data_IF_436192798828
#
_entry.id   IF_436192798828
#
_cell.length_a   1.000
_cell.length_b   1.000
_cell.length_c   1.000
_cell.angle_alpha   90.00
_cell.angle_beta   90.00
_cell.angle_gamma   90.00
#
_symmetry.space_group_name_H-M   'P 1'
#
loop_
_entity.id
_entity.type
_entity.pdbx_description
1 polymer ?
#
# COMPACT_ATOMS: atom_id res chain seq x y z
N UNK A 1 12.50 27.99 -36.35
CA UNK A 1 11.13 27.42 -37.05
C UNK A 1 11.62 26.32 -36.88
N UNK A 2 10.85 25.72 -35.48
CA UNK A 2 10.82 24.25 -34.67
C UNK A 2 9.14 24.22 -34.25
N UNK A 3 8.48 25.49 -34.10
CA UNK A 3 7.40 25.25 -33.57
C UNK A 3 6.13 24.61 -33.57
N UNK A 4 6.28 24.00 -35.20
CA UNK A 4 4.77 23.30 -35.61
C UNK A 4 4.91 21.92 -35.84
N UNK A 5 5.48 21.58 -35.10
CA UNK A 5 5.67 19.51 -35.14
C UNK A 5 5.31 18.68 -33.82
N UNK A 6 4.79 19.51 -32.66
CA UNK A 6 4.32 18.95 -31.34
C UNK A 6 2.52 18.99 -31.65
N UNK A 7 2.22 17.57 -32.41
CA UNK A 7 0.72 17.09 -32.26
C UNK A 7 0.33 17.61 -30.99
N UNK A 8 -1.56 17.72 -31.15
CA UNK A 8 -2.33 18.20 -29.53
C UNK A 8 -1.65 17.98 -28.61
N UNK A 9 -1.26 18.10 -27.65
CA UNK A 9 -1.12 17.39 -26.41
C UNK A 9 -2.32 16.88 -25.64
N UNK A 10 -1.84 15.42 -25.25
CA UNK A 10 -2.84 14.55 -24.48
C UNK A 10 -1.90 14.15 -23.31
N UNK A 11 -2.98 14.56 -22.49
CA UNK A 11 -2.91 14.41 -20.56
C UNK A 11 -3.78 13.38 -20.41
N UNK A 12 -3.14 12.72 -19.50
CA UNK A 12 -3.88 11.23 -19.23
C UNK A 12 -3.79 11.61 -17.61
N UNK A 13 -4.85 11.85 -17.00
CA UNK A 13 -4.90 11.61 -15.25
C UNK A 13 -5.19 10.40 -14.75
N UNK A 14 -4.76 10.29 -13.82
CA UNK A 14 -4.34 9.04 -12.82
C UNK A 14 -4.16 9.16 -11.52
N UNK A 15 -4.82 7.89 -11.24
CA UNK A 15 -4.06 7.17 -9.49
C UNK A 15 -4.13 5.69 -9.22
N UNK A 16 -3.51 5.71 -8.41
CA UNK A 16 -2.63 4.45 -7.92
C UNK A 16 -3.61 4.34 -6.19
N UNK A 17 -4.20 2.76 -5.91
CA UNK A 17 -4.69 3.18 -4.77
C UNK A 17 -5.23 1.56 -4.19
N UNK A 18 -5.27 1.47 -3.12
CA UNK A 18 -5.53 0.06 -2.09
C UNK A 18 -7.20 -0.07 -2.06
N UNK A 19 -7.64 0.88 -1.82
CA UNK A 19 -9.64 1.25 -1.48
C UNK A 19 -9.97 -0.02 -0.78
N UNK A 20 -9.16 -0.32 0.50
CA UNK A 20 -9.80 -1.78 1.23
C UNK A 20 -10.22 -1.75 2.05
N UNK A 21 -11.97 -0.98 2.62
CA UNK A 21 -13.02 -1.16 1.58
C UNK A 21 -12.71 0.99 0.61
N UNK A 22 -13.33 1.44 -0.01
CA UNK A 22 -13.18 2.34 -0.62
C UNK A 22 -14.01 3.42 0.28
N UNK A 23 -13.90 4.47 0.66
CA UNK A 23 -13.99 5.36 1.76
C UNK A 23 -13.89 6.74 1.06
N UNK A 24 -14.98 7.16 2.07
CA UNK A 24 -15.25 9.18 1.33
C UNK A 24 -13.48 10.21 1.58
N UNK A 25 -12.55 9.11 2.24
CA UNK A 25 -11.41 9.96 1.68
C UNK A 25 -10.83 9.60 0.14
N UNK A 26 -10.94 8.07 -0.01
CA UNK A 26 -10.76 7.76 -1.67
C UNK A 26 -11.84 8.98 -2.37
N UNK A 27 -13.07 9.13 -2.25
CA UNK A 27 -14.49 9.53 -2.90
C UNK A 27 -13.47 11.06 -2.89
N UNK A 28 -13.05 11.91 -1.51
CA UNK A 28 -12.06 12.72 -2.21
C UNK A 28 -11.32 12.52 -3.49
N UNK A 29 -10.38 12.06 -3.60
CA UNK A 29 -9.41 12.04 -4.32
C UNK A 29 -9.55 11.56 -5.72
N UNK A 30 -11.11 10.62 -5.98
CA UNK A 30 -11.49 10.39 -7.30
C UNK A 30 -12.67 11.72 -7.53
N UNK A 31 -13.15 12.49 -6.50
CA UNK A 31 -13.02 14.31 -6.92
C UNK A 31 -12.31 14.82 -7.43
N UNK A 32 -11.27 14.62 -7.02
CA UNK A 32 -10.01 15.54 -7.69
C UNK A 32 -9.18 14.78 -8.95
N UNK A 33 -9.08 13.75 -9.35
CA UNK A 33 -8.81 13.25 -10.58
C UNK A 33 -9.74 14.04 -11.08
N UNK A 34 -11.36 13.78 -11.23
CA UNK A 34 -12.58 14.50 -11.82
C UNK A 34 -12.46 16.29 -12.13
N UNK A 35 -12.42 16.89 -11.19
CA UNK A 35 -11.88 18.12 -11.49
C UNK A 35 -10.19 18.37 -12.02
N UNK A 36 -9.54 17.51 -12.17
CA UNK A 36 -8.65 17.76 -12.71
C UNK A 36 -8.77 17.52 -14.11
N UNK A 37 -9.48 17.05 -14.79
CA UNK A 37 -9.63 16.82 -15.94
C UNK A 37 -10.38 17.69 -16.42
N UNK A 38 -11.32 18.49 -16.24
CA UNK A 38 -11.99 19.67 -16.15
C UNK A 38 -11.58 20.76 -16.49
N UNK A 39 -9.73 20.92 -15.71
CA UNK A 39 -9.16 21.82 -15.88
C UNK A 39 -8.26 21.84 -17.25
N UNK A 40 -7.82 20.48 -17.89
CA UNK A 40 -7.43 20.38 -19.11
C UNK A 40 -7.83 21.16 -20.11
N UNK A 41 -7.27 21.77 -21.58
CA UNK A 41 -7.84 22.29 -22.70
C UNK A 41 -9.09 21.40 -23.42
N UNK A 42 -10.31 22.12 -23.25
CA UNK A 42 -11.23 21.11 -24.30
C UNK A 42 -10.68 20.35 -25.08
N UNK A 43 -9.90 20.88 -25.84
CA UNK A 43 -9.01 20.37 -27.20
C UNK A 43 -8.28 19.24 -26.59
N UNK A 44 -8.04 19.00 -25.48
CA UNK A 44 -6.88 17.94 -24.85
C UNK A 44 -7.53 16.31 -25.39
N UNK A 45 -6.98 15.77 -26.09
CA UNK A 45 -7.61 14.22 -26.39
C UNK A 45 -7.70 13.90 -25.16
N UNK A 46 -7.07 13.82 -24.10
CA UNK A 46 -7.47 13.28 -22.57
C UNK A 46 -8.64 13.56 -22.05
N UNK A 47 -9.35 15.10 -22.58
CA UNK A 47 -10.18 15.06 -21.71
C UNK A 47 -11.53 13.87 -21.68
N UNK A 48 -12.14 14.21 -20.49
CA UNK A 48 -13.30 13.22 -20.68
C UNK A 48 -12.51 11.04 -19.99
N UNK A 49 -11.47 11.69 -20.03
CA UNK A 49 -11.29 10.23 -18.96
C UNK A 49 -10.46 10.18 -17.83
N UNK A 50 -10.53 9.43 -17.14
CA UNK A 50 -9.18 9.52 -15.75
C UNK A 50 -9.31 7.96 -15.40
N UNK A 51 -7.99 7.84 -15.01
CA UNK A 51 -7.71 6.18 -15.14
C UNK A 51 -7.59 6.10 -13.02
N UNK A 52 -7.88 4.62 -12.74
CA UNK A 52 -7.69 4.77 -11.55
C UNK A 52 -7.19 2.67 -11.38
N UNK A 53 -5.82 2.70 -10.87
CA UNK A 53 -5.15 1.18 -10.53
C UNK A 53 -5.35 1.14 -9.33
N UNK A 54 -6.27 -0.14 -9.04
CA UNK A 54 -6.52 -0.61 -7.79
C UNK A 54 -5.59 -1.93 -7.45
N UNK A 55 -4.87 -2.18 -5.87
CA UNK A 55 -4.54 -3.23 -5.65
C UNK A 55 -5.00 -4.67 -5.83
N UNK A 56 -4.13 -5.81 -6.28
CA UNK A 56 -5.11 -6.99 -6.04
C UNK A 56 -4.53 -7.54 -4.69
N UNK A 57 -4.10 -7.03 -3.73
CA UNK A 57 -3.59 -7.44 -2.64
C UNK A 57 -4.60 -8.16 -1.79
N UNK A 58 -4.53 -9.60 -1.44
CA UNK A 58 -5.63 -10.19 -0.64
C UNK A 58 -4.93 -10.08 0.85
N UNK A 59 -4.92 -9.43 1.95
CA UNK A 59 -4.55 -10.00 3.36
C UNK A 59 -5.63 -9.73 4.00
N UNK A 60 -6.22 -11.15 4.36
CA UNK A 60 -7.33 -10.45 5.05
C UNK A 60 -7.76 -10.33 6.04
N UNK A 61 -6.78 -9.08 7.10
CA UNK A 61 -6.91 -8.73 7.97
C UNK A 61 -7.06 -6.66 7.07
N UNK A 62 -5.32 -6.09 6.74
CA UNK A 62 -5.52 -5.58 5.96
C UNK A 62 -5.67 -4.92 4.41
N UNK A 63 -5.67 -6.17 3.18
CA UNK A 63 -6.59 -5.77 2.35
C UNK A 63 -7.66 -6.88 2.42
N UNK A 64 -8.83 -6.80 2.63
CA UNK A 64 -9.75 -8.23 2.44
C UNK A 64 -10.77 -8.30 1.04
N UNK A 65 -10.87 -7.56 0.86
CA UNK A 65 -11.75 -7.24 -0.55
C UNK A 65 -10.86 -7.78 -2.05
N UNK A 66 -11.16 -8.29 -2.76
CA UNK A 66 -11.03 -8.36 -4.20
C UNK A 66 -10.95 -7.32 -4.62
N UNK A 67 -10.28 -7.22 -5.96
CA UNK A 67 -10.19 -5.83 -6.37
C UNK A 67 -11.26 -5.59 -7.30
N UNK A 68 -12.31 -6.94 -8.09
CA UNK A 68 -13.21 -6.74 -8.57
C UNK A 68 -14.42 -6.49 -7.34
N UNK A 69 -14.45 -6.70 -6.17
CA UNK A 69 -15.64 -6.73 -5.43
C UNK A 69 -15.60 -5.09 -5.44
N UNK A 70 -14.02 -4.21 -5.23
CA UNK A 70 -14.14 -2.62 -5.13
C UNK A 70 -14.45 -1.85 -6.33
N UNK A 71 -14.46 -2.55 -7.53
CA UNK A 71 -15.07 -1.94 -8.82
C UNK A 71 -16.64 -2.12 -8.52
N UNK A 72 -17.28 -3.04 -8.29
CA UNK A 72 -18.58 -3.22 -7.48
C UNK A 72 -18.83 -1.87 -7.11
N UNK A 73 -18.44 -1.66 -5.87
CA UNK A 73 -18.52 -0.83 -5.16
C UNK A 73 -18.37 0.54 -5.32
N UNK A 74 -17.56 0.75 -6.42
CA UNK A 74 -17.23 1.98 -7.15
C UNK A 74 -17.80 2.15 -8.12
N UNK A 75 -18.41 1.67 -9.14
CA UNK A 75 -19.24 1.95 -10.44
C UNK A 75 -20.32 1.15 -10.01
N UNK A 76 -20.72 0.12 -10.10
CA UNK A 76 -22.30 -0.61 -9.80
C UNK A 76 -23.18 -0.09 -8.47
N UNK A 77 -22.65 -0.05 -7.64
CA UNK A 77 -23.46 0.62 -6.21
C UNK A 77 -23.22 1.97 -6.26
N UNK A 78 -22.23 2.68 -6.94
CA UNK A 78 -22.84 3.97 -7.26
C UNK A 78 -22.15 4.99 -6.68
N UNK A 79 -21.34 4.89 -5.66
CA UNK A 79 -20.08 5.54 -5.41
C UNK A 79 -19.84 6.68 -6.31
N UNK A 80 -18.56 6.57 -7.62
CA UNK A 80 -18.32 7.14 -8.22
C UNK A 80 -20.13 8.18 -8.99
N UNK A 81 -21.23 7.18 -9.08
CA UNK A 81 -22.15 7.52 -9.40
C UNK A 81 -22.64 8.94 -8.63
N UNK A 82 -22.56 8.81 -7.58
CA UNK A 82 -23.20 9.77 -6.62
C UNK A 82 -22.48 10.82 -6.92
N UNK A 83 -20.71 10.82 -7.17
CA UNK A 83 -20.00 12.15 -7.47
C UNK A 83 -20.41 12.85 -8.38
N UNK A 84 -20.91 12.22 -9.86
CA UNK A 84 -21.18 12.55 -10.60
C UNK A 84 -22.62 13.25 -10.31
N UNK A 85 -23.46 12.68 -9.19
CA UNK A 85 -24.71 13.47 -9.19
C UNK A 85 -24.88 14.68 -8.78
N UNK A 86 -24.24 14.53 -7.56
CA UNK A 86 -24.06 15.66 -6.93
C UNK A 86 -23.22 16.93 -7.45
N UNK A 87 -22.72 16.39 -8.67
CA UNK A 87 -21.50 17.46 -9.40
C UNK A 87 -21.90 17.69 -10.97
N UNK A 88 -22.99 17.67 -11.44
CA UNK A 88 -23.18 17.72 -12.99
C UNK A 88 -22.47 17.93 -13.99
N UNK A 89 -21.26 18.67 -13.86
CA UNK A 89 -20.07 19.25 -14.77
C UNK A 89 -18.78 17.79 -14.77
N UNK A 90 -19.29 16.69 -14.06
CA UNK A 90 -18.36 15.67 -13.85
C UNK A 90 -19.20 13.86 -14.77
N UNK A 91 -20.33 14.67 -15.58
CA UNK A 91 -21.10 13.74 -15.84
C UNK A 91 -20.55 13.11 -17.58
N UNK A 92 -19.85 13.80 -18.05
CA UNK A 92 -18.90 13.44 -19.59
C UNK A 92 -17.73 12.94 -19.30
N UNK A 93 -17.10 12.63 -17.99
CA UNK A 93 -16.20 12.35 -17.93
C UNK A 93 -16.35 10.15 -17.24
N UNK A 94 -15.23 10.10 -18.01
CA UNK A 94 -15.26 8.07 -18.18
C UNK A 94 -14.67 8.18 -16.99
N UNK A 95 -14.79 7.23 -16.18
CA UNK A 95 -13.65 6.39 -14.82
C UNK A 95 -13.46 5.03 -15.03
N UNK A 96 -11.91 4.95 -15.86
CA UNK A 96 -11.27 3.63 -15.83
C UNK A 96 -10.95 3.27 -14.79
N UNK A 97 -11.22 1.84 -14.64
CA UNK A 97 -10.65 0.85 -13.70
C UNK A 97 -9.78 0.31 -13.75
N UNK A 98 -8.89 0.05 -13.27
CA UNK A 98 -7.89 -1.77 -13.66
C UNK A 98 -7.53 -2.07 -12.41
N UNK A 99 -7.96 -3.64 -12.59
CA UNK A 99 -6.90 -4.34 -11.38
C UNK A 99 -5.83 -4.67 -11.50
N UNK A 100 -4.57 -4.53 -10.23
CA UNK A 100 -3.78 -5.10 -10.61
C UNK A 100 -3.58 -6.68 -11.04
N UNK A 101 -4.50 -7.65 -10.71
CA UNK A 101 -4.56 -8.62 -11.08
C UNK A 101 -4.73 -8.91 -12.47
N UNK A 102 -5.36 -7.87 -13.55
CA UNK A 102 -6.00 -7.98 -14.70
C UNK A 102 -5.10 -8.58 -15.42
N UNK A 103 -5.36 -9.80 -16.63
CA UNK A 103 -4.03 -10.05 -17.70
C UNK A 103 -3.92 -8.51 -18.69
N UNK A 104 -2.67 -8.53 -19.02
CA UNK A 104 -2.17 -7.30 -19.81
C UNK A 104 -1.50 -8.49 -20.83
N UNK A 105 -0.75 -7.62 -21.88
CA UNK A 105 -0.12 -8.60 -22.29
C UNK A 105 1.59 -8.62 -21.97
N UNK A 106 1.97 -9.70 -22.28
CA UNK A 106 3.09 -10.28 -21.37
C UNK A 106 4.22 -9.21 -21.52
N UNK A 107 4.88 -8.78 -22.93
CA UNK A 107 5.38 -7.55 -23.00
C UNK A 107 5.22 -6.44 -22.35
N UNK A 108 4.14 -6.25 -21.65
CA UNK A 108 4.04 -4.65 -20.97
C UNK A 108 4.81 -5.33 -19.66
N UNK A 109 5.62 -6.35 -19.04
CA UNK A 109 6.13 -6.43 -18.02
C UNK A 109 5.10 -7.16 -16.85
N UNK A 110 5.97 -7.91 -15.77
CA UNK A 110 5.52 -9.05 -15.32
C UNK A 110 5.21 -7.92 -13.03
N UNK A 111 5.39 -6.44 -13.47
CA UNK A 111 5.28 -5.69 -12.35
C UNK A 111 3.49 -4.88 -12.30
N UNK A 112 2.88 -5.50 -11.67
CA UNK A 112 1.66 -5.25 -11.16
C UNK A 112 0.95 -3.81 -11.46
N UNK A 113 1.62 -2.71 -11.17
CA UNK A 113 1.26 -1.03 -11.33
C UNK A 113 1.55 -0.90 -12.61
N UNK A 114 2.90 -1.22 -12.92
CA UNK A 114 3.73 -0.48 -14.24
C UNK A 114 2.89 -1.27 -15.61
N UNK A 115 3.23 -2.70 -15.31
CA UNK A 115 2.11 -3.34 -16.53
C UNK A 115 0.47 -2.49 -16.90
N UNK A 116 -0.23 -1.58 -15.93
CA UNK A 116 -1.37 -1.34 -16.51
C UNK A 116 -1.09 0.41 -16.55
N UNK A 117 0.10 1.02 -16.27
CA UNK A 117 0.86 2.31 -16.80
C UNK A 117 0.67 2.12 -18.20
N UNK A 118 1.96 1.06 -18.55
CA UNK A 118 2.58 0.67 -19.92
C UNK A 118 0.83 0.40 -20.82
N UNK A 119 0.44 -0.37 -20.37
CA UNK A 119 -1.02 -0.95 -21.02
C UNK A 119 -1.73 0.73 -21.54
N UNK A 120 -2.20 1.76 -20.49
CA UNK A 120 -2.61 3.16 -21.01
C UNK A 120 -1.64 3.52 -21.87
N UNK A 121 -0.77 3.70 -21.72
CA UNK A 121 0.96 4.42 -22.32
C UNK A 121 0.15 4.02 -24.25
N UNK A 122 0.04 2.61 -23.98
CA UNK A 122 0.12 2.14 -25.55
C UNK A 122 -1.63 2.47 -26.08
N UNK A 123 -2.03 2.31 -25.52
CA UNK A 123 -3.77 2.25 -25.59
C UNK A 123 -4.21 3.92 -25.72
N UNK A 124 -3.77 4.47 -25.20
CA UNK A 124 -4.19 5.91 -25.23
C UNK A 124 -2.79 6.77 -25.72
N UNK A 125 -1.75 7.06 -25.88
CA UNK A 125 -0.35 7.57 -26.32
C UNK A 125 -0.43 9.15 -25.84
N UNK A 126 -0.22 8.75 -24.68
CA UNK A 126 -0.51 10.22 -23.83
C UNK A 126 0.90 11.09 -24.33
N UNK A 127 0.65 12.25 -24.20
CA UNK A 127 1.93 13.23 -24.20
C UNK A 127 2.25 13.95 -22.43
N UNK A 128 1.54 13.87 -22.02
CA UNK A 128 1.52 13.77 -20.76
C UNK A 128 1.16 13.10 -20.03
N UNK A 129 1.38 13.16 -18.59
CA UNK A 129 0.70 11.77 -17.45
C UNK A 129 0.91 12.61 -16.08
N UNK A 130 -0.31 12.80 -15.24
CA UNK A 130 -0.80 13.34 -13.79
C UNK A 130 -1.20 12.42 -13.58
N UNK A 131 -0.07 11.96 -12.25
CA UNK A 131 -0.59 11.23 -11.10
C UNK A 131 -1.29 11.66 -10.11
N UNK A 132 -2.42 11.13 -9.58
CA UNK A 132 -2.90 12.52 -8.38
C UNK A 132 -2.64 11.16 -6.93
N UNK A 133 -2.28 11.63 -5.91
CA UNK A 133 -2.18 10.63 -5.18
C UNK A 133 -2.26 11.15 -3.78
N UNK A 134 -2.98 10.46 -2.39
CA UNK A 134 -2.96 11.11 -0.97
C UNK A 134 -1.57 11.40 -0.48
N UNK A 135 -1.47 12.35 0.36
CA UNK A 135 -0.44 12.87 1.12
C UNK A 135 0.24 11.60 2.11
N UNK A 136 -0.61 10.50 2.49
CA UNK A 136 -0.23 9.77 3.19
C UNK A 136 0.97 8.53 2.25
N UNK A 137 1.10 9.07 0.95
CA UNK A 137 1.64 7.92 0.31
C UNK A 137 2.64 8.66 -0.47
N UNK A 138 2.41 10.08 -1.17
CA UNK A 138 3.31 10.80 -1.80
C UNK A 138 4.75 10.97 -1.65
N UNK A 139 4.88 11.98 -0.30
CA UNK A 139 6.15 12.78 -0.11
C UNK A 139 5.68 12.15 1.60
N UNK A 140 6.84 12.13 1.92
CA UNK A 140 7.46 12.13 3.57
C UNK A 140 8.55 13.72 3.68
N UNK A 141 8.34 14.64 4.30
CA UNK A 141 8.83 15.59 4.51
C UNK A 141 9.58 15.66 5.24
N UNK A 142 10.85 16.78 5.72
CA UNK A 142 11.63 16.39 7.24
C UNK A 142 11.65 17.86 7.28
N UNK A 143 11.51 18.12 8.86
CA UNK A 143 11.62 19.18 9.40
C UNK A 143 12.09 20.40 8.99
N UNK A 144 12.40 20.34 7.46
CA UNK A 144 12.59 21.77 6.78
C UNK A 144 12.23 21.83 5.38
N UNK A 145 10.92 20.30 5.30
CA UNK A 145 10.45 20.72 4.65
C UNK A 145 10.82 20.16 2.94
N UNK A 146 12.36 19.39 3.23
CA UNK A 146 12.64 18.60 2.35
C UNK A 146 12.22 17.13 2.36
N UNK A 147 12.02 17.17 0.34
CA UNK A 147 11.15 15.55 0.41
C UNK A 147 12.02 13.90 0.47
N UNK A 148 12.07 13.78 1.99
CA UNK A 148 12.65 12.24 2.28
C UNK A 148 12.66 11.22 1.37
N UNK A 149 11.24 11.40 1.07
CA UNK A 149 10.90 9.72 0.30
C UNK A 149 9.85 9.88 -0.31
N UNK A 150 9.80 9.96 -2.08
CA UNK A 150 8.82 9.62 -3.43
C UNK A 150 8.53 8.06 -3.36
N UNK A 151 7.47 7.63 -2.64
CA UNK A 151 6.92 6.22 -2.63
C UNK A 151 6.82 5.69 -4.31
N UNK A 152 6.20 6.90 -4.80
CA UNK A 152 6.25 6.33 -6.48
C UNK A 152 7.58 6.92 -7.82
N UNK A 153 8.41 7.15 -6.77
CA UNK A 153 10.07 7.69 -8.23
C UNK A 153 9.90 6.42 -9.21
N UNK A 154 9.65 5.20 -8.47
CA UNK A 154 9.52 4.25 -9.96
C UNK A 154 8.94 4.17 -10.50
N UNK A 155 7.75 5.20 -10.86
CA UNK A 155 6.72 5.02 -11.89
C UNK A 155 7.56 5.88 -12.50
N UNK A 156 7.52 7.43 -12.12
CA UNK A 156 8.86 8.31 -13.10
C UNK A 156 9.70 7.22 -13.65
N UNK A 157 10.57 6.90 -12.66
CA UNK A 157 11.75 6.48 -13.44
C UNK A 157 11.12 5.18 -14.44
N UNK A 158 10.57 4.40 -14.47
CA UNK A 158 9.43 3.16 -15.59
C UNK A 158 9.16 4.19 -16.67
N UNK A 159 8.47 4.84 -16.49
CA UNK A 159 8.39 6.10 -17.56
C UNK A 159 8.97 6.78 -17.98
N UNK A 160 10.18 7.33 -17.64
CA UNK A 160 11.29 7.67 -18.28
C UNK A 160 12.40 6.51 -18.79
N UNK A 161 12.44 5.83 -18.48
CA UNK A 161 13.31 4.37 -18.86
C UNK A 161 12.46 3.70 -20.30
N UNK A 162 10.72 3.89 -20.39
CA UNK A 162 10.77 3.22 -21.32
C UNK A 162 10.63 4.56 -22.55
N UNK A 163 11.10 5.40 -22.18
CA UNK A 163 11.61 6.68 -23.17
C UNK A 163 10.78 6.67 -24.31
N UNK A 164 9.48 6.99 -24.22
CA UNK A 164 8.68 7.20 -25.50
C UNK A 164 9.07 7.30 -26.77
N UNK A 165 9.81 5.84 -27.34
CA UNK A 165 10.02 5.72 -28.48
C UNK A 165 8.50 5.41 -29.04
N UNK A 166 7.83 6.34 -29.02
CA UNK A 166 6.43 6.10 -29.91
C UNK A 166 6.19 7.49 -30.52
N UNK A 167 6.76 8.26 -30.31
CA UNK A 167 6.74 10.33 -30.23
C UNK A 167 8.08 11.06 -29.49
N UNK A 168 8.75 10.77 -29.15
CA UNK A 168 9.86 11.57 -28.65
C UNK A 168 9.60 12.56 -27.72
N UNK A 169 8.74 12.27 -27.20
CA UNK A 169 8.17 13.12 -25.55
C UNK A 169 7.93 12.29 -24.15
N UNK A 170 8.65 12.49 -23.37
CA UNK A 170 8.80 11.68 -22.47
C UNK A 170 7.25 12.51 -21.59
N UNK A 171 6.44 11.90 -20.87
CA UNK A 171 5.53 12.76 -20.17
C UNK A 171 5.69 13.49 -18.54
N UNK A 172 5.93 14.32 -18.87
CA UNK A 172 6.08 14.88 -16.80
C UNK A 172 4.86 14.28 -16.44
N UNK A 173 5.45 13.88 -14.92
CA UNK A 173 4.68 13.63 -13.81
C UNK A 173 5.13 14.58 -12.81
N UNK A 174 3.58 15.48 -12.43
CA UNK A 174 3.37 16.17 -11.49
C UNK A 174 2.00 15.74 -10.55
N UNK A 175 2.89 15.25 -9.46
CA UNK A 175 2.32 14.41 -8.20
C UNK A 175 1.53 15.41 -7.34
N UNK A 176 0.32 15.77 -7.61
CA UNK A 176 -0.43 16.63 -6.59
C UNK A 176 -1.14 15.92 -5.37
N UNK A 177 -0.42 15.71 -4.64
CA UNK A 177 -0.64 15.96 -2.85
C UNK A 177 -1.77 16.40 -2.18
N UNK A 178 -2.97 15.27 -2.38
CA UNK A 178 -4.07 16.17 -1.30
C UNK A 178 -4.11 15.89 -0.09
N UNK A 179 -4.33 16.84 0.72
CA UNK A 179 -4.98 16.88 2.22
C UNK A 179 -6.11 16.35 2.31
N UNK A 180 -6.18 15.60 3.36
CA UNK A 180 -7.01 14.63 3.78
C UNK A 180 -8.68 15.72 4.48
N UNK A 181 -9.65 15.22 3.62
CA UNK A 181 -11.02 16.47 4.23
C UNK A 181 -10.71 16.08 5.44
N UNK A 182 -11.09 17.36 6.80
CA UNK A 182 -11.73 17.01 7.86
C UNK A 182 -12.79 15.83 7.51
N UNK A 183 -12.35 15.02 8.74
CA UNK A 183 -14.02 14.24 9.05
C UNK A 183 -13.78 12.87 8.08
N UNK A 184 -12.63 13.06 6.80
CA UNK A 184 -13.13 11.54 5.69
C UNK A 184 -12.41 10.74 6.62
N UNK A 185 -12.95 9.55 5.89
CA UNK A 185 -12.87 8.39 6.78
C UNK A 185 -11.71 7.34 6.20
N UNK A 186 -10.72 6.62 6.76
CA UNK A 186 -9.60 6.15 5.91
C UNK A 186 -10.16 4.35 6.42
N UNK A 187 -9.81 3.66 5.09
CA UNK A 187 -10.03 2.04 5.15
C UNK A 187 -9.52 1.74 6.09
N UNK A 188 -8.17 1.91 6.77
CA UNK A 188 -7.78 1.56 8.35
C UNK A 188 -9.01 1.89 9.18
N UNK A 189 -9.36 2.77 9.46
CA UNK A 189 -10.54 3.01 10.19
C UNK A 189 -11.42 2.07 10.08
N UNK A 190 -12.42 1.79 8.69
CA UNK A 190 -13.61 1.25 8.47
C UNK A 190 -12.87 -0.07 9.10
N UNK A 191 -11.95 -0.88 9.00
CA UNK A 191 -11.45 -2.35 8.62
C UNK A 191 -11.74 -2.69 10.61
N UNK A 192 -11.04 -1.61 11.07
CA UNK A 192 -11.22 -1.16 12.73
C UNK A 192 -12.30 -1.48 13.44
N UNK A 193 -13.79 -0.63 12.60
CA UNK A 193 -14.96 -1.09 13.06
C UNK A 193 -15.50 -2.38 12.91
N UNK A 194 -15.35 -3.02 11.35
CA UNK A 194 -15.52 -4.20 11.56
C UNK A 194 -15.04 -5.25 12.29
N UNK A 195 -14.05 -5.18 12.80
CA UNK A 195 -13.01 -5.99 13.24
C UNK A 195 -13.82 -5.76 14.75
N UNK A 196 -14.16 -4.97 15.17
CA UNK A 196 -14.87 -5.01 16.60
C UNK A 196 -16.81 -4.76 16.70
N UNK A 197 -16.73 -5.38 15.40
CA UNK A 197 -18.13 -5.11 15.12
C UNK A 197 -19.19 -4.42 15.11
N UNK A 198 -18.34 -2.88 15.77
CA UNK A 198 -19.22 -1.82 15.23
C UNK A 198 -20.24 -1.77 14.30
N UNK A 199 -21.32 -2.22 13.37
CA UNK A 199 -21.83 -2.33 12.36
C UNK A 199 -22.44 -0.77 12.03
N UNK A 200 -22.89 -0.09 13.47
CA UNK A 200 -24.37 0.94 13.11
C UNK A 200 -23.16 2.60 12.14
N UNK A 201 -22.08 2.37 13.55
CA UNK A 201 -20.70 3.65 12.96
C UNK A 201 -20.16 3.27 11.20
N UNK A 202 -20.12 1.52 10.97
CA UNK A 202 -19.35 1.64 9.62
C UNK A 202 -20.75 1.53 8.93
N UNK A 203 -21.70 1.52 9.35
CA UNK A 203 -22.75 2.02 7.73
C UNK A 203 -22.96 3.29 7.51
N UNK A 204 -23.37 4.00 8.98
CA UNK A 204 -23.24 4.98 9.10
C UNK A 204 -21.77 5.95 7.88
N UNK A 205 -20.44 5.92 8.11
CA UNK A 205 -19.67 5.83 7.46
C UNK A 205 -19.73 5.49 6.23
N UNK A 206 -20.27 4.54 5.94
CA UNK A 206 -20.11 4.40 4.49
C UNK A 206 -21.07 4.81 3.23
N UNK A 207 -22.36 5.29 4.39
CA UNK A 207 -23.42 5.77 3.49
C UNK A 207 -23.06 7.65 3.47
N UNK A 208 -21.92 8.32 4.06
CA UNK A 208 -21.26 9.53 3.43
C UNK A 208 -20.02 9.27 2.30
N UNK A 209 -19.72 7.75 2.28
CA UNK A 209 -18.84 7.61 0.85
C UNK A 209 -19.58 7.33 -0.30
N UNK A 210 -21.41 7.20 -0.11
CA UNK A 210 -21.92 7.27 -1.15
C UNK A 210 -22.92 5.68 -1.85
N UNK A 211 -22.36 4.74 -0.54
CA UNK A 211 -23.25 3.40 -0.66
C UNK A 211 -24.68 3.53 -0.22
N UNK A 212 -25.93 2.89 -0.77
CA UNK A 212 -26.55 2.71 0.03
C UNK A 212 -26.86 2.42 1.39
N UNK A 213 -27.99 2.09 1.80
CA UNK A 213 -28.44 1.84 3.74
C UNK A 213 -27.64 -0.26 3.69
N UNK A 214 -28.38 -0.59 2.01
CA UNK A 214 -27.77 -1.51 1.81
C UNK A 214 -26.81 -2.49 1.77
N UNK A 215 -26.19 -1.77 0.78
CA UNK A 215 -24.94 -2.35 0.06
C UNK A 215 -23.93 -2.50 1.34
N UNK A 216 -24.14 -1.37 2.15
CA UNK A 216 -22.90 -0.67 3.50
C UNK A 216 -23.26 -2.09 4.65
N UNK A 217 -24.49 -2.20 4.51
CA UNK A 217 -24.68 -3.43 5.67
C UNK A 217 -24.16 -4.88 5.02
N UNK A 218 -24.15 -5.37 3.54
CA UNK A 218 -23.82 -6.54 2.74
C UNK A 218 -22.04 -6.15 2.95
N UNK A 219 -21.05 -5.07 2.48
CA UNK A 219 -20.33 -4.81 2.33
C UNK A 219 -19.68 -5.15 4.26
N UNK A 220 -20.34 -4.44 5.03
CA UNK A 220 -19.89 -4.74 6.72
C UNK A 220 -19.73 -6.63 6.72
N UNK A 221 -21.15 -6.90 6.39
CA UNK A 221 -21.22 -8.46 6.63
C UNK A 221 -20.21 -9.26 6.24
N UNK A 222 -20.12 -9.17 5.06
CA UNK A 222 -19.10 -9.32 4.07
C UNK A 222 -17.69 -9.40 4.71
N UNK A 223 -16.80 -8.11 4.97
CA UNK A 223 -15.78 -7.76 5.72
C UNK A 223 -15.31 -8.43 6.77
N UNK A 224 -16.57 -8.36 8.12
CA UNK A 224 -16.80 -8.85 8.99
C UNK A 224 -16.59 -10.50 8.61
N UNK A 225 -16.72 -11.25 8.20
CA UNK A 225 -16.93 -12.41 7.84
C UNK A 225 -15.31 -13.37 7.65
N UNK A 226 -14.74 -12.11 6.60
CA UNK A 226 -13.42 -12.16 6.32
C UNK A 226 -12.17 -11.34 6.88
N UNK A 227 -12.62 -10.49 7.60
CA UNK A 227 -11.40 -10.46 8.79
C UNK A 227 -11.27 -10.84 10.23
N UNK A 228 -12.72 -11.47 10.62
CA UNK A 228 -12.68 -12.20 11.37
C UNK A 228 -12.25 -13.84 10.87
N UNK A 229 -12.60 -14.38 10.16
CA UNK A 229 -11.83 -15.61 9.95
C UNK A 229 -10.40 -15.66 10.05
N UNK A 230 -9.96 -14.80 9.21
CA UNK A 230 -8.35 -14.33 9.16
C UNK A 230 -7.93 -14.02 10.70
N UNK A 231 -8.44 -13.24 11.68
CA UNK A 231 -8.07 -13.23 12.73
C UNK A 231 -7.73 -14.95 13.43
N UNK A 232 -9.16 -15.30 13.32
CA UNK A 232 -9.22 -16.71 13.79
C UNK A 232 -8.20 -17.55 13.11
N UNK A 233 -7.61 -17.99 11.76
CA UNK A 233 -6.90 -18.34 10.71
C UNK A 233 -5.22 -18.47 11.58
N UNK A 234 -5.13 -16.67 12.23
CA UNK A 234 -3.65 -16.12 12.86
C UNK A 234 -4.25 -17.43 14.11
N UNK A 235 -4.58 -16.51 14.93
CA UNK A 235 -4.97 -17.30 15.91
C UNK A 235 -4.82 -18.54 16.46
N UNK A 236 -5.09 -19.69 15.49
CA UNK A 236 -4.76 -21.10 15.51
C UNK A 236 -3.56 -21.80 15.51
N UNK A 237 -2.55 -20.81 14.59
CA UNK A 237 -1.44 -20.62 14.20
C UNK A 237 -0.41 -20.13 14.94
N UNK A 238 -0.47 -19.71 16.37
CA UNK A 238 0.42 -19.45 16.97
C UNK A 238 0.48 -20.02 18.19
N UNK A 239 1.53 -20.52 18.51
CA UNK A 239 2.14 -21.11 19.35
C UNK A 239 1.55 -21.00 20.82
N UNK A 240 0.95 -21.55 21.68
CA UNK A 240 0.28 -21.34 22.91
C UNK A 240 1.39 -20.18 23.93
N UNK A 241 2.26 -20.29 23.86
CA UNK A 241 3.71 -19.42 24.90
C UNK A 241 3.89 -17.97 23.85
N UNK A 242 3.44 -17.67 22.97
CA UNK A 242 3.49 -16.07 21.94
C UNK A 242 2.20 -15.33 21.87
N UNK A 243 1.29 -15.34 22.42
CA UNK A 243 0.33 -14.81 22.04
C UNK A 243 0.52 -13.66 22.54
N UNK A 244 1.80 -12.40 23.54
CA UNK A 244 1.83 -11.56 23.50
C UNK A 244 2.40 -10.90 22.09
N UNK A 245 3.14 -11.48 21.42
CA UNK A 245 4.12 -11.02 20.19
C UNK A 245 2.86 -10.63 19.12
N UNK A 246 1.77 -11.02 19.38
CA UNK A 246 0.67 -11.37 18.16
C UNK A 246 -0.10 -9.77 18.22
N UNK A 247 -0.62 -8.98 19.19
CA UNK A 247 -0.72 -8.20 19.36
C UNK A 247 -0.47 -7.06 18.51
N UNK A 248 1.01 -6.65 18.33
CA UNK A 248 1.77 -5.67 17.61
C UNK A 248 0.97 -5.50 15.92
N UNK A 249 1.14 -7.42 15.62
CA UNK A 249 0.86 -7.18 13.81
C UNK A 249 -0.67 -6.51 13.89
N UNK A 250 -1.39 -6.96 14.83
CA UNK A 250 -3.03 -7.14 14.74
C UNK A 250 -3.48 -5.34 14.66
N UNK A 251 -2.89 -4.82 15.49
CA UNK A 251 -3.00 -2.95 16.17
C UNK A 251 -1.84 -2.52 15.01
N UNK A 252 -1.01 -2.87 14.54
CA UNK A 252 -0.51 -2.31 13.04
C UNK A 252 -1.53 -2.08 12.53
N UNK A 253 -2.29 -3.76 11.58
CA UNK A 253 -3.09 -3.56 10.60
C UNK A 253 -4.12 -2.83 10.44
N UNK A 254 -4.53 -3.40 11.81
CA UNK A 254 -6.34 -2.37 11.97
C UNK A 254 -6.17 -1.11 12.79
N UNK A 255 -5.15 -0.58 13.02
CA UNK A 255 -4.96 0.51 13.96
C UNK A 255 -5.70 0.95 15.25
N UNK A 256 -5.99 -0.54 16.13
CA UNK A 256 -6.51 -0.75 17.38
C UNK A 256 -5.43 -0.24 18.26
N UNK A 257 -6.05 -0.14 19.58
CA UNK A 257 -5.90 0.09 20.96
C UNK A 257 -5.37 -0.68 21.23
N UNK A 258 -4.26 -0.73 22.45
CA UNK A 258 -4.23 -2.42 22.99
C UNK A 258 -5.73 -3.16 24.18
N UNK A 259 -6.65 -1.71 24.00
CA UNK A 259 -7.61 -2.47 24.70
C UNK A 259 -8.34 -2.72 24.64
N UNK A 260 -8.95 -2.01 22.57
CA UNK A 260 -9.83 -3.04 22.02
C UNK A 260 -9.54 -4.13 21.03
N UNK A 261 -7.82 -4.06 20.70
CA UNK A 261 -7.50 -5.74 20.77
C UNK A 261 -7.54 -6.60 21.61
N UNK A 262 -7.68 -6.10 22.76
CA UNK A 262 -7.79 -7.21 23.67
C UNK A 262 -9.24 -7.78 23.49
N UNK A 263 -9.83 -6.71 23.68
CA UNK A 263 -11.51 -7.17 23.69
C UNK A 263 -11.81 -7.90 22.00
N UNK A 264 -11.61 -7.67 21.18
CA UNK A 264 -11.74 -8.57 20.21
C UNK A 264 -10.91 -9.67 20.10
N UNK A 265 -9.73 -10.03 20.72
CA UNK A 265 -9.48 -11.35 20.41
C UNK A 265 -9.85 -12.19 21.66
N UNK A 266 -10.54 -11.41 22.99
CA UNK A 266 -11.21 -12.21 24.30
C UNK A 266 -12.35 -12.77 23.29
N UNK A 267 -13.34 -11.84 22.41
CA UNK A 267 -14.98 -12.53 22.15
C UNK A 267 -14.37 -13.93 21.08
N UNK A 268 -13.32 -13.53 20.00
CA UNK A 268 -12.64 -14.94 19.29
C UNK A 268 -12.44 -16.10 20.25
N UNK A 269 -11.70 -15.69 21.13
CA UNK A 269 -10.78 -16.94 21.99
C UNK A 269 -12.31 -17.87 23.14
N UNK A 270 -13.40 -17.15 23.31
CA UNK A 270 -14.24 -17.19 23.69
C UNK A 270 -15.39 -18.38 22.84
N UNK A 271 -15.41 -17.55 22.01
CA UNK A 271 -16.10 -18.37 20.52
C UNK A 271 -15.56 -20.17 20.40
N UNK A 272 -13.93 -19.98 20.21
CA UNK A 272 -13.29 -20.72 19.82
C UNK A 272 -12.51 -21.64 21.11
N UNK A 273 -13.58 -21.62 21.77
CA UNK A 273 -12.92 -22.36 23.87
C UNK A 273 -12.74 -23.68 23.29
N UNK A 274 -13.91 -24.07 22.68
CA UNK A 274 -13.74 -25.24 22.51
C UNK A 274 -13.12 -26.12 21.15
N UNK A 275 -13.11 -25.41 20.28
CA UNK A 275 -11.96 -25.49 19.31
C UNK A 275 -10.22 -25.47 19.21
N UNK A 276 -10.24 -24.67 20.44
CA UNK A 276 -8.88 -24.20 20.99
C UNK A 276 -8.20 -25.41 21.73
N UNK A 277 -9.15 -26.32 22.25
CA UNK A 277 -8.86 -26.89 23.73
C UNK A 277 -8.66 -26.23 24.86
N UNK A 278 -8.53 -25.17 25.10
CA UNK A 278 -8.15 -23.87 26.11
C UNK A 278 -9.51 -24.00 27.20
N UNK A 279 -10.17 -25.35 27.76
CA UNK A 279 -10.47 -25.55 28.47
C UNK A 279 -11.94 -24.57 28.95
N UNK A 280 -11.98 -24.57 30.18
CA UNK A 280 -13.52 -23.50 30.66
C UNK A 280 -13.33 -22.28 30.10
N UNK A 281 -14.68 -21.63 30.13
CA UNK A 281 -14.38 -19.58 30.03
C UNK A 281 -13.09 -18.99 30.76
N UNK A 282 -13.27 -19.93 32.27
CA UNK A 282 -12.48 -19.43 32.68
C UNK A 282 -10.59 -19.23 32.43
N UNK A 283 -10.49 -20.21 31.77
CA UNK A 283 -8.94 -20.84 31.25
C UNK A 283 -8.70 -19.18 30.59
N UNK A 284 -9.88 -19.41 29.49
CA UNK A 284 -9.88 -18.13 28.02
C UNK A 284 -9.58 -16.93 29.18
N UNK A 285 -10.65 -16.61 29.77
CA UNK A 285 -10.13 -15.06 30.41
C UNK A 285 -8.84 -14.86 31.72
N UNK A 286 -8.53 -16.01 31.88
CA UNK A 286 -7.01 -16.05 33.03
C UNK A 286 -5.98 -16.03 31.88
N UNK A 287 -6.12 -16.32 30.87
CA UNK A 287 -5.12 -15.70 29.13
C UNK A 287 -5.07 -14.70 28.74
N UNK A 288 -6.31 -13.94 28.84
CA UNK A 288 -6.59 -12.97 28.20
C UNK A 288 -5.76 -12.02 29.54
N UNK A 289 -5.98 -11.87 30.57
CA UNK A 289 -5.19 -11.37 31.72
C UNK A 289 -4.18 -11.73 31.51
N UNK A 290 -3.87 -12.38 31.53
CA UNK A 290 -1.36 -12.94 31.28
C UNK A 290 -1.33 -12.15 30.43
N UNK A 291 -2.30 -11.98 29.40
CA UNK A 291 -1.87 -11.27 28.03
C UNK A 291 -1.84 -9.38 28.02
N UNK A 292 -2.93 -8.67 28.95
CA UNK A 292 -2.91 -7.95 29.36
C UNK A 292 -2.58 -7.22 30.16
N UNK A 293 -1.97 -7.70 31.16
CA UNK A 293 -1.07 -7.78 32.26
C UNK A 293 0.67 -7.46 31.30
N UNK A 294 0.92 -8.26 31.03
CA UNK A 294 2.01 -8.45 29.85
C UNK A 294 2.66 -7.04 28.90
N UNK A 295 1.68 -6.94 28.21
CA UNK A 295 0.90 -5.73 27.52
C UNK A 295 1.39 -4.23 28.56
N UNK A 296 0.95 -4.62 29.49
CA UNK A 296 0.68 -3.10 30.52
C UNK A 296 2.59 -2.91 30.51
N UNK A 297 3.28 -4.14 31.20
CA UNK A 297 4.00 -4.23 31.27
C UNK A 297 5.48 -4.16 30.44
N UNK A 298 5.41 -4.63 29.01
CA UNK A 298 5.74 -3.68 27.95
C UNK A 298 5.73 -1.77 27.81
N UNK A 299 4.49 -2.11 28.32
CA UNK A 299 3.93 -0.07 27.80
C UNK A 299 5.11 0.59 29.14
N UNK A 300 5.05 -0.04 30.76
CA UNK A 300 5.63 0.44 31.39
C UNK A 300 7.35 0.40 31.28
N UNK A 301 7.89 -0.39 31.03
CA UNK A 301 8.66 -0.08 30.23
C UNK A 301 9.42 0.40 29.01
N UNK A 302 8.91 0.70 28.11
CA UNK A 302 8.66 2.11 27.51
C UNK A 302 8.63 2.75 27.63
N UNK A 303 8.27 3.04 28.61
CA UNK A 303 7.87 4.94 29.52
C UNK A 303 9.11 4.51 30.22
N UNK A 304 9.37 3.92 30.62
CA UNK A 304 10.88 4.24 31.51
C UNK A 304 11.90 4.83 30.94
N UNK A 305 12.53 5.78 31.15
CA UNK A 305 13.03 7.10 30.74
C UNK A 305 14.88 6.39 30.69
N UNK A 306 15.08 5.92 29.02
CA UNK A 306 16.30 5.07 28.75
C UNK A 306 17.08 5.64 29.31
N UNK A 307 18.18 5.16 30.42
CA UNK A 307 19.32 6.02 31.51
C UNK A 307 20.10 6.82 30.07
N UNK A 308 20.04 8.28 31.14
CA UNK A 308 20.74 9.07 30.00
C UNK A 308 22.30 8.60 29.69
N UNK A 309 22.28 7.62 28.37
CA UNK A 309 23.74 7.22 27.68
C UNK A 309 24.26 8.60 27.96
N UNK A 310 25.38 7.81 29.11
CA UNK A 310 26.35 9.05 29.77
C UNK A 310 27.14 8.77 28.66
N UNK A 311 27.07 10.36 27.35
CA UNK A 311 27.84 10.54 26.08
C UNK A 311 28.93 10.23 27.19
N UNK A 312 30.32 9.34 26.98
CA UNK A 312 31.02 9.11 26.65
C UNK A 312 31.89 10.13 26.29
N UNK A 313 32.75 11.03 26.67
CA UNK A 313 33.01 12.37 26.24
C UNK A 313 34.64 11.55 26.21
N UNK A 314 34.83 11.01 24.92
CA UNK A 314 35.97 10.51 24.70
C UNK A 314 37.39 11.78 24.95
N UNK A 315 37.65 11.96 26.20
CA UNK A 315 38.94 12.88 26.55
C UNK A 315 39.96 13.03 25.50
N UNK A 316 39.99 13.71 24.61
CA UNK A 316 40.86 13.91 23.46
C UNK A 316 42.00 14.22 24.45
N UNK A 317 43.09 13.31 24.37
CA UNK A 317 44.87 13.75 25.07
C UNK A 317 44.92 14.34 24.19
N UNK A 318 44.73 15.81 24.47
CA UNK A 318 45.71 16.75 23.60
C UNK A 318 47.31 16.31 24.03
N UNK A 319 47.47 16.08 22.49
CA UNK A 319 48.90 15.84 22.24
C UNK A 319 49.11 17.12 21.70
N UNK A 320 49.94 18.08 22.81
CA UNK A 320 51.22 19.11 22.59
C UNK A 320 52.04 18.36 21.75
N UNK A 321 51.80 18.83 19.84
CA UNK A 321 53.25 18.98 19.39
C UNK A 321 54.18 20.19 19.38
N UNK A 322 55.17 19.99 20.06
CA UNK A 322 56.28 21.06 20.11
C UNK A 322 56.69 21.77 18.77
N UNK A 323 56.48 23.17 18.75
CA UNK A 323 57.38 23.84 17.84
C UNK A 323 58.93 23.15 17.53
N UNK A 324 58.97 23.09 16.04
CA UNK A 324 60.40 22.79 15.39
C UNK A 324 60.13 23.84 13.45
N UNK A 325 60.77 24.32 14.33
CA UNK A 325 61.47 25.49 13.55
C UNK A 325 62.15 24.80 11.92
N UNK A 326 61.76 25.37 10.74
CA UNK A 326 62.71 25.42 9.59
C UNK A 326 63.04 24.58 9.11
N UNK A 327 63.10 23.97 7.44
CA UNK A 327 63.78 24.66 6.44
C UNK A 327 63.54 24.42 5.11
N UNK A 328 63.41 25.04 4.21
CA UNK A 328 63.26 24.83 2.88
C UNK A 328 64.02 23.69 2.12
N UNK A 329 63.25 22.95 1.19
CA UNK A 329 63.67 22.64 -0.22
C UNK A 329 62.87 22.42 -1.14
N UNK A 330 63.04 22.97 -2.30
CA UNK A 330 62.69 22.39 -3.49
C UNK A 330 63.43 20.88 -3.85
N UNK A 331 61.95 20.04 -4.57
CA UNK A 331 62.56 18.89 -5.46
C UNK A 331 60.89 18.69 -6.26
N UNK A 332 61.38 18.84 -7.45
CA UNK A 332 60.39 17.94 -8.66
C UNK A 332 60.72 16.02 -8.79
N UNK A 333 60.00 15.23 -8.91
CA UNK A 333 60.09 14.45 -10.13
C UNK A 333 59.29 13.25 -9.92
N UNK A 334 58.59 12.67 -10.69
CA UNK A 334 58.67 11.61 -11.21
C UNK A 334 57.65 10.29 -10.67
N UNK A 335 56.35 9.90 -11.56
CA UNK A 335 56.45 8.64 -11.87
C UNK A 335 56.17 7.61 -10.65
N UNK A 336 55.09 6.80 -10.39
CA UNK A 336 55.60 5.22 -10.76
C UNK A 336 53.90 4.73 -10.64
N UNK A 337 53.69 4.14 -11.80
CA UNK A 337 52.78 2.77 -12.20
C UNK A 337 52.52 2.12 -10.99
N UNK A 338 50.96 2.27 -11.49
CA UNK A 338 49.67 1.09 -10.48
C UNK A 338 48.89 0.06 -11.12
N UNK A 339 49.64 -0.75 -11.02
CA UNK A 339 49.37 -2.14 -11.45
C UNK A 339 47.71 -2.81 -11.50
N UNK A 340 47.58 -3.60 -12.84
CA UNK A 340 46.63 -4.60 -12.40
C UNK A 340 46.20 -5.34 -11.46
N UNK A 341 44.92 -5.55 -11.39
CA UNK A 341 44.50 -6.78 -10.62
C UNK A 341 43.34 -6.98 -11.09
N UNK A 342 43.08 -8.19 -11.80
CA UNK A 342 41.93 -9.11 -12.37
C UNK A 342 41.58 -10.47 -11.08
N UNK A 343 40.35 -10.02 -10.32
CA UNK A 343 39.76 -11.05 -9.77
C UNK A 343 38.96 -11.60 -10.26
N UNK A 344 39.11 -12.89 -10.21
CA UNK A 344 38.18 -13.94 -11.02
C UNK A 344 36.98 -14.44 -10.62
N UNK A 345 35.81 -14.19 -10.81
CA UNK A 345 34.56 -14.66 -10.06
C UNK A 345 34.27 -16.59 -10.58
N UNK A 346 34.25 -17.51 -9.83
CA UNK A 346 34.09 -19.01 -9.75
C UNK A 346 32.54 -19.02 -9.74
N UNK A 347 32.16 -19.29 -11.03
CA UNK A 347 30.58 -19.80 -10.75
C UNK A 347 30.15 -20.90 -10.38
N UNK A 348 29.67 -21.07 -9.28
CA UNK A 348 29.17 -22.57 -8.75
C UNK A 348 27.68 -22.53 -9.19
N UNK A 349 27.44 -23.77 -9.77
CA UNK A 349 25.86 -24.20 -10.60
C UNK A 349 25.51 -25.41 -9.48
N UNK A 350 24.11 -24.94 -8.74
CA UNK A 350 23.79 -25.82 -8.47
C UNK A 350 22.34 -26.35 -9.05
N UNK A 351 22.42 -27.80 -9.14
CA UNK A 351 21.43 -28.46 -10.00
C UNK A 351 20.37 -28.78 -9.17
N UNK A 352 18.89 -28.19 -9.04
CA UNK A 352 17.20 -28.47 -8.77
C UNK A 352 17.21 -29.94 -9.27
N UNK A 353 16.83 -30.85 -8.58
CA UNK A 353 16.28 -31.96 -8.86
C UNK A 353 14.73 -31.48 -8.80
N UNK A 354 14.02 -32.30 -9.94
CA UNK A 354 12.97 -32.72 -10.49
C UNK A 354 11.97 -33.57 -9.07
N UNK A 355 11.27 -33.81 -8.89
CA UNK A 355 10.42 -34.75 -8.23
C UNK A 355 9.26 -34.85 -8.97
N UNK A 356 9.04 -35.72 -10.30
CA UNK A 356 7.57 -35.86 -10.64
C UNK A 356 6.46 -36.30 -9.58
N UNK A 357 5.11 -36.13 -9.52
CA UNK A 357 3.97 -36.55 -8.68
C UNK A 357 2.98 -37.27 -9.99
N UNK A 358 2.47 -38.25 -9.48
CA UNK A 358 1.98 -39.40 -10.00
C UNK A 358 0.18 -39.09 -9.76
N UNK A 359 -0.25 -38.92 -11.02
CA UNK A 359 -2.00 -38.55 -10.63
C UNK A 359 -2.41 -40.12 -10.90
N UNK A 360 -3.30 -40.49 -10.18
CA UNK A 360 -4.02 -41.83 -10.22
C UNK A 360 -5.53 -41.26 -10.37
N UNK A 361 -6.18 -41.72 -11.46
CA UNK A 361 -7.19 -41.83 -12.25
C UNK A 361 -8.38 -42.36 -11.29
N UNK A 362 -9.33 -42.31 -10.81
CA UNK A 362 -10.03 -43.33 -10.33
C UNK A 362 -11.46 -42.83 -11.28
N UNK A 363 -12.05 -44.09 -11.91
CA UNK A 363 -12.59 -44.72 -12.74
C UNK A 363 -14.06 -44.37 -12.48
N UNK A 364 -15.07 -43.80 -12.01
CA UNK A 364 -16.33 -43.74 -11.87
C UNK A 364 -17.44 -44.64 -13.28
N UNK A 365 -18.09 -45.37 -12.88
CA UNK A 365 -19.23 -46.40 -13.58
C UNK A 365 -19.71 -45.70 -13.46
N UNK A 366 -21.23 -45.39 -14.91
CA UNK A 366 -22.59 -45.08 -14.23
C UNK A 366 -23.20 -46.45 -14.70
N UNK A 367 -23.94 -46.92 -14.01
CA UNK A 367 -25.48 -47.96 -14.05
C UNK A 367 -26.53 -47.19 -14.60
N UNK A 368 -26.74 -47.23 -16.00
CA UNK A 368 -28.22 -47.02 -16.24
C UNK A 368 -29.90 -47.68 -15.80
N UNK A 369 -30.56 -47.26 -15.10
CA UNK A 369 -31.99 -48.21 -15.29
C UNK A 369 -32.52 -47.43 -16.67
#
# INVERSE_FOLDING_TARGET
MEEYLSGPKKTIIFTIARMNPPTSGHMGLIKALLQANLELPRDDPGHGKVYVILSSSVDPISDPLLCNDKKVLLIAEGMIEKIKRDNPQFSGIEVIIYCMSDTVEEDLGAHPILKHIRQIIRNEQPTDMKLIIGADRGIKFDEFDTVIENNYKFVEDDIRRQGVKINETVPEIKANILSRPPGAMSATKMRRLVAIGNKEEFVSKSLEAGLSAQDAAELFDKLYSIIRGGIIDMVKKIPKKNLIRFFKPLNTSLGLSDADAIEVIKNIMLELKEDLELGTADDVLRRIEQIRLALEEERIKAEEPTPAKKQRTRGGKRRTRKNRTEKNYNNKRSNNKRSNNKRSNNKRSNNKRSNNKRTTYKKNRYTRK
#
